data_IF_705262960345
#
_entry.id   IF_705262960345
#
_cell.length_a   1.000
_cell.length_b   1.000
_cell.length_c   1.000
_cell.angle_alpha   90.00
_cell.angle_beta   90.00
_cell.angle_gamma   90.00
#
_symmetry.space_group_name_H-M   'P 1'
#
loop_
_entity.id
_entity.type
_entity.pdbx_description
1 polymer ?
#
# COMPACT_ATOMS: atom_id res chain seq x y z
N UNK A 1 24.88 -12.35 -82.97
CA UNK A 1 23.69 -11.89 -82.75
C UNK A 1 22.55 -12.86 -82.02
N UNK A 2 22.64 -13.83 -82.41
CA UNK A 2 21.58 -14.76 -81.46
C UNK A 2 21.74 -14.70 -80.00
N UNK A 3 23.14 -15.09 -79.67
CA UNK A 3 23.51 -15.25 -78.33
C UNK A 3 23.48 -13.85 -77.28
N UNK A 4 24.07 -12.85 -77.94
CA UNK A 4 23.71 -11.40 -77.38
C UNK A 4 22.04 -11.30 -76.83
N UNK A 5 21.08 -11.28 -78.01
CA UNK A 5 19.88 -10.82 -77.68
C UNK A 5 19.34 -12.30 -76.48
N UNK A 6 19.87 -13.36 -76.39
CA UNK A 6 19.38 -14.37 -75.19
C UNK A 6 20.35 -13.69 -73.88
N UNK A 7 21.44 -13.46 -73.85
CA UNK A 7 21.65 -12.79 -72.90
C UNK A 7 20.93 -11.21 -72.24
N UNK A 8 20.42 -10.53 -73.37
CA UNK A 8 19.81 -10.04 -72.90
C UNK A 8 18.77 -10.20 -72.78
N UNK A 9 17.82 -10.70 -72.85
CA UNK A 9 16.71 -11.36 -72.59
C UNK A 9 16.69 -12.12 -71.06
N UNK A 10 17.77 -12.57 -70.71
CA UNK A 10 17.57 -12.77 -69.26
C UNK A 10 18.29 -12.46 -68.56
N UNK A 11 18.63 -11.15 -68.68
CA UNK A 11 18.88 -9.90 -68.11
C UNK A 11 18.28 -9.37 -67.76
N UNK A 12 17.26 -8.98 -68.86
CA UNK A 12 15.75 -7.78 -68.45
C UNK A 12 15.20 -8.81 -67.52
N UNK A 13 14.57 -10.09 -67.66
CA UNK A 13 14.19 -11.21 -66.79
C UNK A 13 13.72 -11.21 -65.56
N UNK A 14 15.83 -11.14 -65.59
CA UNK A 14 16.22 -11.08 -64.04
C UNK A 14 16.00 -9.42 -63.35
N UNK A 15 15.93 -8.78 -63.78
CA UNK A 15 15.64 -7.22 -63.65
C UNK A 15 13.76 -7.23 -63.26
N UNK A 16 13.04 -7.11 -64.49
CA UNK A 16 12.08 -7.72 -64.05
C UNK A 16 11.27 -8.35 -62.79
N UNK A 17 11.74 -9.49 -62.43
CA UNK A 17 11.85 -10.39 -61.20
C UNK A 17 12.03 -9.86 -59.65
N UNK A 18 13.24 -8.96 -60.45
CA UNK A 18 14.07 -8.17 -59.39
C UNK A 18 13.24 -7.23 -58.87
N UNK A 19 12.33 -6.51 -59.66
CA UNK A 19 11.05 -5.27 -59.60
C UNK A 19 9.85 -5.95 -59.19
N UNK A 20 9.57 -6.56 -59.61
CA UNK A 20 8.03 -7.22 -59.59
C UNK A 20 8.33 -8.12 -57.47
N UNK A 21 9.44 -8.36 -57.24
CA UNK A 21 9.94 -9.11 -55.79
C UNK A 21 9.59 -7.48 -55.01
N UNK A 22 10.33 -6.30 -55.11
CA UNK A 22 10.23 -5.79 -54.42
C UNK A 22 9.34 -4.59 -54.65
N UNK A 23 7.84 -4.53 -55.41
CA UNK A 23 6.74 -4.31 -55.90
C UNK A 23 6.27 -5.40 -54.61
N UNK A 24 6.21 -5.98 -54.81
CA UNK A 24 5.27 -7.25 -53.60
C UNK A 24 5.72 -6.70 -52.18
N UNK A 25 6.79 -6.91 -51.94
CA UNK A 25 7.55 -6.43 -50.70
C UNK A 25 6.94 -5.15 -50.38
N UNK A 26 6.98 -3.86 -51.25
CA UNK A 26 6.24 -2.62 -50.57
C UNK A 26 4.89 -2.74 -50.50
N UNK A 27 4.30 -3.37 -51.49
CA UNK A 27 2.50 -3.84 -51.36
C UNK A 27 2.24 -4.67 -50.39
N UNK A 28 3.02 -5.38 -49.80
CA UNK A 28 2.82 -6.14 -48.48
C UNK A 28 3.20 -5.46 -47.45
N UNK A 29 4.11 -4.78 -47.19
CA UNK A 29 4.25 -3.93 -46.03
C UNK A 29 3.07 -2.94 -45.62
N UNK A 30 2.39 -1.79 -46.96
CA UNK A 30 1.45 -0.99 -46.90
C UNK A 30 0.34 -1.31 -45.97
N UNK A 31 -0.41 -2.68 -46.68
CA UNK A 31 -1.37 -3.51 -46.16
C UNK A 31 -0.69 -3.54 -44.81
N UNK A 32 0.26 -4.24 -44.44
CA UNK A 32 0.51 -4.32 -42.89
C UNK A 32 0.57 -3.31 -42.19
N UNK A 33 0.85 -2.02 -42.95
CA UNK A 33 1.05 -0.82 -41.93
C UNK A 33 -0.55 -0.29 -41.71
N UNK A 34 -1.39 -0.76 -42.65
CA UNK A 34 -3.15 -0.29 -42.79
C UNK A 34 -3.58 -1.26 -41.78
N UNK A 35 -3.34 -2.15 -41.48
CA UNK A 35 -4.28 -3.33 -40.57
C UNK A 35 -3.53 -3.21 -39.48
N UNK A 36 -1.90 -2.96 -39.48
CA UNK A 36 -1.41 -3.12 -37.86
C UNK A 36 -1.12 -1.94 -37.60
N UNK A 37 -1.57 -0.54 -37.34
CA UNK A 37 -1.00 0.69 -37.09
C UNK A 37 -1.73 0.48 -35.78
N UNK A 38 -2.95 -0.17 -35.31
CA UNK A 38 -3.36 -0.27 -33.34
C UNK A 38 -2.44 -1.16 -33.25
N UNK A 39 -1.79 -1.92 -33.79
CA UNK A 39 -0.84 -3.07 -32.44
C UNK A 39 0.85 -2.19 -32.11
N UNK A 40 1.10 -1.62 -32.32
CA UNK A 40 2.09 -0.65 -31.96
C UNK A 40 2.77 -1.18 -31.17
N UNK A 41 3.62 -1.95 -31.22
CA UNK A 41 4.37 -2.90 -29.80
C UNK A 41 5.68 -1.88 -29.53
N UNK A 42 5.43 -1.91 -27.88
CA UNK A 42 6.58 -1.00 -27.16
C UNK A 42 7.63 -2.27 -26.41
N UNK A 43 8.88 -1.97 -26.81
CA UNK A 43 9.34 -3.00 -26.04
C UNK A 43 9.25 -3.48 -24.10
N UNK A 44 8.78 -4.55 -23.43
CA UNK A 44 8.51 -3.91 -22.35
C UNK A 44 7.15 -4.79 -21.69
N UNK A 45 6.20 -3.90 -23.36
CA UNK A 45 4.79 -4.25 -23.48
C UNK A 45 4.23 -5.50 -22.53
N UNK A 46 3.52 -5.82 -21.84
CA UNK A 46 2.52 -7.13 -21.81
C UNK A 46 1.70 -7.24 -22.75
N UNK A 47 1.66 -8.83 -23.07
CA UNK A 47 1.01 -9.22 -24.64
C UNK A 47 0.36 -10.22 -24.22
N UNK A 48 -0.72 -10.14 -24.18
CA UNK A 48 -1.90 -11.28 -24.48
C UNK A 48 -1.89 -12.51 -25.39
N UNK A 49 -2.05 -13.72 -24.84
CA UNK A 49 -2.28 -14.39 -25.85
C UNK A 49 -2.62 -14.14 -27.37
N UNK A 50 -4.07 -13.74 -27.35
CA UNK A 50 -4.86 -13.21 -28.54
C UNK A 50 -3.91 -12.05 -29.24
N UNK A 51 -3.75 -11.04 -28.33
CA UNK A 51 -2.80 -10.09 -29.14
C UNK A 51 -1.50 -11.11 -30.16
N UNK A 52 -0.74 -11.90 -29.56
CA UNK A 52 0.33 -12.46 -30.09
C UNK A 52 0.09 -13.19 -31.55
N UNK A 53 -0.80 -14.04 -31.36
CA UNK A 53 -1.38 -14.63 -32.49
C UNK A 53 -2.32 -13.85 -33.72
N UNK A 54 -2.60 -13.06 -33.37
CA UNK A 54 -3.29 -11.54 -34.14
C UNK A 54 -1.80 -11.27 -34.98
N UNK A 55 -0.75 -10.77 -34.25
CA UNK A 55 0.43 -10.45 -34.77
C UNK A 55 0.76 -11.33 -35.62
N UNK A 56 0.91 -12.71 -35.06
CA UNK A 56 1.82 -13.10 -36.05
C UNK A 56 0.80 -13.18 -37.18
N UNK A 57 -0.84 -13.70 -37.50
CA UNK A 57 -1.21 -14.15 -38.13
C UNK A 57 -0.75 -12.74 -39.30
N UNK A 58 -1.04 -11.94 -38.74
CA UNK A 58 -0.78 -10.11 -40.24
C UNK A 58 0.66 -10.70 -40.44
N UNK A 59 1.84 -10.77 -39.60
CA UNK A 59 2.97 -11.37 -40.22
C UNK A 59 3.23 -11.99 -40.83
N UNK A 60 2.56 -13.58 -40.65
CA UNK A 60 2.62 -14.52 -41.48
C UNK A 60 1.98 -14.03 -42.85
N UNK A 61 0.36 -13.43 -43.43
CA UNK A 61 0.17 -13.11 -44.33
C UNK A 61 0.77 -12.01 -44.97
N UNK A 62 1.63 -11.31 -44.50
CA UNK A 62 2.44 -10.37 -45.32
C UNK A 62 4.03 -11.05 -45.67
N UNK A 63 3.92 -12.04 -44.94
CA UNK A 63 5.62 -12.84 -45.69
C UNK A 63 4.58 -13.60 -47.04
N UNK A 64 3.85 -14.17 -46.93
CA UNK A 64 3.06 -14.67 -47.41
C UNK A 64 3.08 -14.03 -48.88
N UNK A 65 2.81 -12.56 -48.75
CA UNK A 65 2.74 -11.64 -49.90
C UNK A 65 4.35 -11.26 -50.14
N UNK A 66 4.97 -11.92 -49.91
CA UNK A 66 6.50 -11.27 -50.24
C UNK A 66 6.65 -10.36 -49.40
N UNK A 67 7.15 -9.96 -48.11
CA UNK A 67 7.11 -9.67 -47.06
C UNK A 67 8.82 -10.07 -46.45
N UNK A 68 10.10 -9.45 -46.53
CA UNK A 68 10.67 -10.37 -45.16
C UNK A 68 10.28 -9.87 -44.07
N UNK A 69 10.81 -11.02 -43.43
CA UNK A 69 9.95 -11.47 -41.81
C UNK A 69 10.66 -9.83 -41.18
N UNK A 70 11.72 -9.97 -41.49
CA UNK A 70 12.31 -8.46 -40.51
C UNK A 70 11.80 -7.51 -40.69
N UNK A 71 11.78 -7.10 -42.25
CA UNK A 71 11.02 -5.35 -42.18
C UNK A 71 9.48 -5.82 -41.84
N UNK A 72 8.37 -6.59 -41.92
CA UNK A 72 7.35 -6.47 -41.42
C UNK A 72 7.25 -6.66 -39.93
N UNK A 73 8.67 -7.34 -39.12
CA UNK A 73 8.10 -6.81 -37.82
C UNK A 73 8.82 -5.91 -37.20
N UNK A 74 9.47 -5.28 -37.94
CA UNK A 74 10.55 -3.87 -37.52
C UNK A 74 9.11 -2.66 -37.68
N UNK A 75 8.10 -2.73 -38.67
CA UNK A 75 7.00 -1.68 -38.86
C UNK A 75 6.07 -2.28 -37.87
N UNK A 76 6.07 -3.41 -37.06
CA UNK A 76 4.92 -2.83 -36.04
C UNK A 76 6.36 -3.13 -34.41
N UNK A 77 7.32 -3.08 -34.59
CA UNK A 77 8.28 -2.68 -33.18
C UNK A 77 8.45 -3.68 -32.67
N UNK A 78 8.46 -4.90 -33.55
CA UNK A 78 9.10 -6.23 -33.02
C UNK A 78 10.23 -6.90 -33.01
N UNK A 79 10.97 -7.41 -32.79
CA UNK A 79 12.76 -8.28 -33.51
C UNK A 79 11.61 -9.66 -33.93
N UNK A 80 12.60 -9.54 -34.83
CA UNK A 80 12.45 -10.86 -35.78
C UNK A 80 12.44 -12.61 -34.68
N UNK A 81 13.49 -11.83 -33.83
CA UNK A 81 13.64 -13.21 -32.92
C UNK A 81 12.61 -12.99 -31.94
N UNK A 82 11.96 -12.41 -31.76
CA UNK A 82 10.76 -12.38 -30.19
C UNK A 82 9.26 -13.26 -31.48
N UNK A 83 9.60 -12.58 -31.90
CA UNK A 83 8.19 -13.72 -33.25
C UNK A 83 8.88 -14.93 -33.44
N UNK A 84 9.69 -15.23 -33.56
CA UNK A 84 10.71 -16.71 -33.70
C UNK A 84 10.46 -17.56 -32.41
N UNK A 85 10.69 -17.12 -31.31
CA UNK A 85 10.66 -17.44 -30.16
C UNK A 85 8.99 -17.67 -29.39
N UNK A 86 8.15 -16.68 -30.07
CA UNK A 86 6.63 -16.91 -29.99
C UNK A 86 6.28 -17.86 -30.70
N UNK A 87 6.34 -18.56 -31.67
CA UNK A 87 6.54 -19.23 -32.55
C UNK A 87 7.01 -20.73 -32.25
N UNK A 88 8.14 -20.81 -31.73
CA UNK A 88 8.45 -21.96 -31.18
C UNK A 88 7.76 -22.24 -29.61
N UNK A 89 7.51 -21.58 -29.03
CA UNK A 89 6.79 -21.98 -27.73
C UNK A 89 4.85 -22.19 -27.71
N UNK A 90 5.41 -23.52 -27.39
CA UNK A 90 3.93 -24.42 -27.26
C UNK A 90 2.78 -23.62 -26.55
N UNK A 91 3.18 -22.70 -25.90
CA UNK A 91 1.68 -22.10 -25.29
C UNK A 91 1.55 -20.65 -25.57
N UNK A 92 2.30 -19.70 -26.25
CA UNK A 92 2.68 -18.73 -26.46
C UNK A 92 2.20 -17.65 -25.54
N UNK A 93 1.93 -18.06 -24.11
CA UNK A 93 1.99 -17.13 -22.82
C UNK A 93 3.07 -16.51 -22.39
N UNK A 94 2.70 -15.26 -21.61
CA UNK A 94 4.03 -14.64 -21.45
C UNK A 94 4.40 -15.09 -19.75
N UNK A 95 5.68 -16.03 -20.11
CA UNK A 95 6.04 -16.77 -19.19
C UNK A 95 6.92 -15.60 -17.94
N UNK A 96 6.29 -14.46 -18.17
CA UNK A 96 7.28 -13.55 -17.28
C UNK A 96 5.96 -13.55 -16.24
N UNK A 97 4.86 -13.79 -16.20
CA UNK A 97 4.16 -13.75 -15.24
C UNK A 97 4.30 -14.99 -14.13
N UNK A 98 4.51 -16.09 -14.85
CA UNK A 98 5.14 -17.61 -14.10
C UNK A 98 5.45 -17.76 -13.88
N UNK A 99 6.78 -16.48 -13.42
CA UNK A 99 8.27 -16.86 -12.98
C UNK A 99 8.63 -16.09 -11.44
N UNK A 100 8.55 -17.58 -11.16
CA UNK A 100 8.67 -18.39 -9.48
C UNK A 100 10.24 -17.62 -9.28
N UNK A 101 10.43 -16.72 -9.14
CA UNK A 101 11.86 -15.75 -8.71
C UNK A 101 11.54 -15.40 -7.21
N UNK A 102 12.09 -16.68 -6.19
CA UNK A 102 11.90 -16.55 -4.96
C UNK A 102 13.42 -16.05 -4.32
N UNK A 103 13.39 -14.81 -3.62
CA UNK A 103 14.40 -14.29 -3.18
C UNK A 103 15.48 -15.23 -1.98
N UNK A 104 16.68 -15.21 -2.52
CA UNK A 104 17.84 -16.02 -1.67
C UNK A 104 17.60 -15.57 -0.07
N UNK A 105 17.34 -14.65 -0.21
CA UNK A 105 17.38 -14.15 2.00
C UNK A 105 15.66 -14.23 2.51
N UNK A 106 14.96 -15.25 1.47
CA UNK A 106 13.01 -15.41 2.07
C UNK A 106 13.63 -16.54 3.66
N UNK A 107 13.12 -15.58 4.23
CA UNK A 107 13.09 -16.76 5.94
C UNK A 107 12.01 -17.81 5.69
N UNK A 108 12.60 -19.00 5.76
CA UNK A 108 12.38 -20.13 5.66
C UNK A 108 10.69 -20.52 6.13
N UNK A 109 9.97 -21.39 6.52
CA UNK A 109 8.90 -21.68 7.11
C UNK A 109 9.05 -21.48 8.29
N UNK A 110 10.27 -22.58 8.89
CA UNK A 110 10.76 -22.77 10.35
C UNK A 110 10.64 -21.41 11.35
N UNK A 111 11.88 -20.62 10.38
CA UNK A 111 12.64 -19.52 11.32
C UNK A 111 11.04 -18.24 11.56
N UNK A 112 9.89 -18.43 10.40
CA UNK A 112 8.63 -18.05 10.77
C UNK A 112 7.77 -18.34 11.94
N UNK A 113 7.99 -19.52 11.72
CA UNK A 113 7.24 -20.13 13.37
C UNK A 113 7.97 -19.96 14.56
N UNK A 114 9.48 -19.53 14.27
CA UNK A 114 10.19 -19.82 15.79
C UNK A 114 9.78 -18.12 16.11
N UNK A 115 9.75 -16.98 14.85
CA UNK A 115 9.13 -15.61 15.18
C UNK A 115 8.22 -15.50 15.65
N UNK A 116 7.01 -16.01 15.34
CA UNK A 116 6.06 -16.55 15.67
C UNK A 116 5.30 -16.51 17.24
N UNK A 117 6.27 -17.98 17.67
CA UNK A 117 6.28 -18.49 19.02
C UNK A 117 6.97 -17.16 19.74
N UNK A 118 8.36 -16.71 19.61
CA UNK A 118 8.62 -16.05 19.91
C UNK A 118 7.59 -14.61 20.87
N UNK A 119 7.08 -13.88 19.41
CA UNK A 119 6.29 -12.96 19.70
C UNK A 119 5.01 -12.56 20.32
N UNK A 120 4.71 -14.49 20.41
CA UNK A 120 3.26 -15.03 21.43
C UNK A 120 3.62 -15.24 22.57
N UNK A 121 5.23 -15.23 23.14
CA UNK A 121 5.92 -15.84 24.41
C UNK A 121 5.47 -14.67 25.47
N UNK A 122 5.49 -15.07 26.91
CA UNK A 122 5.00 -14.31 27.80
C UNK A 122 6.00 -13.29 28.08
N UNK A 123 7.31 -13.85 27.84
CA UNK A 123 8.21 -12.46 27.87
C UNK A 123 8.27 -11.70 26.80
N UNK A 124 7.63 -11.58 25.94
CA UNK A 124 8.08 -10.61 24.48
C UNK A 124 6.47 -10.27 24.24
N UNK A 125 5.45 -10.94 24.37
CA UNK A 125 4.29 -10.45 23.96
C UNK A 125 3.73 -9.21 24.27
N UNK A 126 4.39 -8.27 25.07
CA UNK A 126 3.36 -7.59 25.56
C UNK A 126 4.30 -6.15 24.31
N UNK A 127 5.50 -6.47 24.24
CA UNK A 127 6.54 -5.54 23.64
C UNK A 127 6.24 -5.48 22.23
N UNK A 128 6.31 -4.21 21.55
CA UNK A 128 6.99 -4.28 20.00
C UNK A 128 7.99 -4.82 19.34
N UNK A 129 8.40 -5.02 18.28
CA UNK A 129 9.79 -5.55 17.60
C UNK A 129 10.69 -5.11 17.67
N UNK A 130 10.39 -3.33 18.00
CA UNK A 130 11.32 -2.75 17.60
C UNK A 130 12.15 -2.54 19.50
N UNK A 131 11.23 -3.61 20.10
CA UNK A 131 12.30 -3.81 21.39
C UNK A 131 13.01 -5.08 21.56
N UNK A 132 11.87 -5.83 20.79
CA UNK A 132 12.25 -7.68 20.85
C UNK A 132 13.50 -7.45 20.07
N UNK A 133 13.49 -7.10 18.85
CA UNK A 133 14.57 -7.30 17.99
C UNK A 133 16.25 -7.00 18.80
N UNK A 134 16.18 -5.44 19.65
CA UNK A 134 17.42 -5.08 20.43
C UNK A 134 17.52 -6.24 21.20
N UNK A 135 16.81 -6.81 22.08
CA UNK A 135 16.70 -7.22 23.03
C UNK A 135 17.31 -8.43 22.68
N UNK A 136 17.00 -8.87 21.66
CA UNK A 136 17.26 -10.37 21.18
C UNK A 136 18.92 -10.45 21.13
N UNK A 137 18.95 -9.41 20.01
CA UNK A 137 20.77 -8.67 20.07
C UNK A 137 21.22 -8.54 21.03
N UNK A 138 21.04 -8.35 22.28
CA UNK A 138 22.22 -8.50 23.58
C UNK A 138 21.99 -9.28 23.85
N UNK A 139 21.06 -10.18 24.06
CA UNK A 139 21.47 -12.19 24.10
C UNK A 139 22.21 -12.56 23.14
N UNK A 140 22.54 -11.92 22.16
CA UNK A 140 23.56 -12.73 20.95
C UNK A 140 22.51 -13.46 19.85
N UNK A 141 21.38 -13.37 19.89
CA UNK A 141 20.31 -14.48 19.33
C UNK A 141 19.77 -13.63 18.01
N UNK A 142 20.20 -13.87 17.04
CA UNK A 142 19.73 -13.62 15.49
C UNK A 142 18.44 -14.03 14.64
N UNK A 143 17.67 -13.34 14.63
CA UNK A 143 16.70 -14.56 14.14
C UNK A 143 15.71 -13.64 12.81
N UNK A 144 15.62 -12.43 12.43
CA UNK A 144 15.81 -11.11 11.67
C UNK A 144 15.37 -10.25 11.75
N UNK A 145 15.33 -9.14 10.71
CA UNK A 145 15.64 -7.94 10.72
C UNK A 145 14.33 -7.47 11.21
N UNK A 146 14.04 -6.06 11.71
CA UNK A 146 12.77 -5.92 12.83
C UNK A 146 11.54 -5.32 11.54
N UNK A 147 12.14 -5.16 10.12
CA UNK A 147 11.40 -5.21 8.86
C UNK A 147 10.87 -6.32 8.78
N UNK A 148 11.80 -7.58 8.70
CA UNK A 148 10.56 -8.88 8.69
C UNK A 148 10.21 -9.36 10.38
N UNK A 149 9.97 -8.62 10.82
CA UNK A 149 9.58 -9.26 12.04
C UNK A 149 8.04 -9.19 11.81
N UNK A 150 8.35 -7.33 11.16
CA UNK A 150 6.38 -6.31 10.92
C UNK A 150 5.76 -6.97 9.82
N UNK A 151 6.71 -7.92 9.00
CA UNK A 151 5.84 -8.25 7.70
C UNK A 151 5.45 -9.84 8.00
N UNK A 152 5.85 -10.42 9.17
CA UNK A 152 5.75 -11.99 9.62
C UNK A 152 4.19 -11.42 10.08
N UNK A 153 4.58 -10.71 11.44
CA UNK A 153 3.28 -10.23 12.36
C UNK A 153 1.85 -10.14 11.67
N UNK A 154 2.39 -8.98 10.77
CA UNK A 154 1.45 -8.41 9.56
C UNK A 154 0.54 -9.94 9.06
N UNK A 155 1.18 -10.40 8.46
CA UNK A 155 0.70 -11.92 7.64
C UNK A 155 -0.22 -12.76 8.57
N UNK A 156 0.06 -12.75 9.98
CA UNK A 156 -0.15 -13.65 11.05
C UNK A 156 -1.47 -12.81 11.72
N UNK A 157 -2.36 -11.53 11.20
CA UNK A 157 -2.56 -10.55 11.78
C UNK A 157 -2.47 -10.33 13.22
N UNK A 158 -1.30 -10.51 13.81
CA UNK A 158 -0.29 -10.17 14.99
C UNK A 158 -0.25 -8.93 15.75
N UNK A 159 -0.14 -7.87 14.72
CA UNK A 159 -0.25 -6.12 15.06
C UNK A 159 -1.41 -5.50 15.59
N UNK A 160 -2.13 -6.44 16.47
CA UNK A 160 -3.32 -5.90 17.28
C UNK A 160 -2.66 -5.00 18.61
N UNK A 161 -2.61 -4.47 19.49
CA UNK A 161 -3.12 -3.89 20.30
C UNK A 161 -2.38 -4.57 21.36
N UNK A 162 -1.29 -4.58 21.93
CA UNK A 162 -0.81 -5.41 23.13
C UNK A 162 -0.27 -4.57 24.40
N UNK A 163 -0.17 -3.59 24.56
CA UNK A 163 -0.36 -2.52 25.84
C UNK A 163 -1.26 -2.64 26.63
N UNK A 164 -1.50 -3.31 28.15
CA UNK A 164 -2.47 -3.12 29.39
C UNK A 164 -3.54 -1.83 29.28
N UNK A 165 -2.63 -0.96 28.21
CA UNK A 165 -3.96 0.38 28.02
C UNK A 165 -4.54 0.07 27.46
N UNK A 166 -6.04 0.49 27.95
CA UNK A 166 -7.11 0.07 26.96
C UNK A 166 -7.29 0.78 25.95
N UNK A 167 -7.62 0.78 24.55
CA UNK A 167 -7.78 1.77 23.37
C UNK A 167 -9.05 2.69 23.88
N UNK A 168 -8.59 4.05 23.30
CA UNK A 168 -9.21 5.10 23.42
C UNK A 168 -11.06 4.56 23.05
N UNK A 169 -11.99 4.38 24.24
CA UNK A 169 -12.93 4.26 23.39
C UNK A 169 -13.87 5.23 23.44
N UNK A 170 -14.85 5.22 22.93
CA UNK A 170 -15.88 6.62 21.61
C UNK A 170 -16.58 6.81 23.20
N UNK A 171 -16.67 7.34 24.16
CA UNK A 171 -17.37 6.92 25.20
C UNK A 171 -18.57 8.12 24.42
N UNK A 172 -19.83 8.09 24.90
CA UNK A 172 -20.87 8.88 24.59
C UNK A 172 -20.66 10.38 25.56
N UNK A 173 -20.89 11.15 25.31
CA UNK A 173 -20.70 12.56 26.15
C UNK A 173 -21.79 12.50 26.99
N UNK A 174 -21.43 13.23 28.23
CA UNK A 174 -23.11 13.38 29.07
C UNK A 174 -23.98 14.26 28.33
N UNK A 175 -25.05 14.15 28.84
CA UNK A 175 -25.91 15.40 28.47
C UNK A 175 -25.68 16.47 29.05
N UNK A 176 -25.84 17.45 28.31
CA UNK A 176 -25.26 18.82 28.60
C UNK A 176 -26.80 19.39 29.22
N UNK A 177 -26.47 19.96 30.26
CA UNK A 177 -27.50 21.10 30.88
C UNK A 177 -27.11 22.02 30.72
N UNK A 178 -28.49 23.20 30.57
CA UNK A 178 -28.22 24.84 30.19
C UNK A 178 -29.20 25.14 31.01
N UNK A 179 -28.44 26.43 32.17
CA UNK A 179 -29.40 27.12 32.71
C UNK A 179 -29.96 28.15 31.74
N UNK A 180 -31.51 28.89 32.18
CA UNK A 180 -31.92 29.64 31.86
C UNK A 180 -32.37 30.70 32.55
N UNK A 181 -32.22 30.82 34.17
CA UNK A 181 -32.46 31.48 34.93
C UNK A 181 -31.74 31.61 36.10
N UNK A 182 -31.12 32.10 36.87
CA UNK A 182 -30.34 32.27 38.18
C UNK A 182 -31.48 30.98 38.79
N UNK A 183 -30.59 30.44 39.89
CA UNK A 183 -31.18 29.19 40.94
C UNK A 183 -31.49 27.74 40.59
N UNK A 184 -31.30 27.65 39.19
CA UNK A 184 -31.50 26.33 38.18
C UNK A 184 -30.75 25.49 38.93
N UNK A 185 -29.46 26.04 37.96
CA UNK A 185 -28.51 24.62 38.27
C UNK A 185 -27.39 24.86 38.64
N UNK A 186 -26.57 24.15 39.54
CA UNK A 186 -25.34 24.65 40.44
C UNK A 186 -24.17 23.48 39.96
N UNK A 187 -23.37 24.31 40.00
CA UNK A 187 -21.85 23.87 40.08
C UNK A 187 -20.72 24.20 40.78
N UNK A 188 -19.82 22.63 41.13
CA UNK A 188 -19.53 22.85 42.19
C UNK A 188 -18.13 22.45 41.84
N UNK A 189 -16.60 23.37 42.88
CA UNK A 189 -15.29 23.14 42.02
C UNK A 189 -14.77 22.44 43.73
N UNK A 190 -13.68 22.10 43.43
CA UNK A 190 -12.64 21.81 44.64
C UNK A 190 -11.34 22.25 44.44
N UNK A 191 -10.53 23.72 44.96
CA UNK A 191 -9.62 24.19 44.68
C UNK A 191 -8.90 23.96 45.85
N UNK A 192 -7.51 23.54 45.88
CA UNK A 192 -6.75 23.78 46.67
C UNK A 192 -5.76 24.88 46.52
N UNK A 193 -5.84 25.43 48.00
CA UNK A 193 -5.16 26.83 48.03
C UNK A 193 -3.77 26.57 48.62
N UNK A 194 -2.71 27.21 48.16
CA UNK A 194 -1.16 26.64 48.83
C UNK A 194 -1.24 27.71 50.32
N UNK A 195 -0.87 26.33 51.39
CA UNK A 195 -0.70 27.52 52.75
C UNK A 195 1.34 28.13 52.32
N UNK A 196 1.39 28.75 53.98
CA UNK A 196 2.86 28.43 54.16
C UNK A 196 3.96 27.71 54.20
N UNK A 197 3.14 26.71 54.06
CA UNK A 197 3.95 25.46 54.81
C UNK A 197 3.62 24.59 53.42
N UNK A 198 4.48 23.93 53.03
CA UNK A 198 5.18 22.76 52.05
C UNK A 198 4.07 21.82 52.17
N UNK A 199 3.51 21.09 51.40
CA UNK A 199 2.63 19.76 51.42
C UNK A 199 1.19 19.89 52.39
N UNK A 200 1.24 21.28 52.97
CA UNK A 200 -0.31 21.49 53.22
C UNK A 200 -0.91 22.30 52.79
N UNK A 201 -2.23 21.77 52.30
CA UNK A 201 -3.28 22.61 51.20
C UNK A 201 -4.25 22.84 52.09
N UNK A 202 -5.33 23.86 51.91
CA UNK A 202 -6.78 24.27 52.18
C UNK A 202 -7.40 23.78 51.25
N UNK A 203 -8.46 22.70 51.48
CA UNK A 203 -9.28 22.42 50.39
C UNK A 203 -10.65 23.59 50.82
N UNK A 204 -10.70 24.66 49.37
CA UNK A 204 -11.80 25.19 49.42
C UNK A 204 -13.05 24.53 48.31
N UNK A 205 -14.12 24.48 48.93
CA UNK A 205 -15.48 24.41 48.32
C UNK A 205 -16.26 24.98 48.12
N UNK A 206 -16.52 25.44 46.45
CA UNK A 206 -17.32 26.38 45.90
C UNK A 206 -18.39 25.91 45.46
N UNK A 207 -19.61 26.26 45.82
CA UNK A 207 -20.75 26.01 44.76
C UNK A 207 -21.00 27.60 43.97
N UNK A 208 -21.25 27.40 43.08
CA UNK A 208 -21.76 28.35 42.00
C UNK A 208 -22.68 28.12 41.22
N UNK A 209 -24.05 29.29 40.84
CA UNK A 209 -25.13 29.35 40.22
C UNK A 209 -24.45 28.96 38.61
N UNK A 210 -24.74 28.31 37.60
CA UNK A 210 -24.33 28.11 36.18
C UNK A 210 -24.61 29.42 35.22
N UNK A 211 -25.82 30.17 35.92
CA UNK A 211 -26.48 31.40 34.63
C UNK A 211 -25.88 32.43 35.77
N UNK A 212 -26.06 32.93 36.45
CA UNK A 212 -25.80 34.19 36.91
C UNK A 212 -23.82 34.27 37.66
N UNK A 213 -23.40 33.06 37.54
CA UNK A 213 -21.59 32.95 37.53
C UNK A 213 -21.60 33.46 38.84
N UNK A 214 -22.07 33.76 39.55
CA UNK A 214 -21.87 33.68 41.17
C UNK A 214 -21.76 32.88 42.16
N UNK A 215 -21.08 33.45 43.09
CA UNK A 215 -20.86 31.86 44.10
C UNK A 215 -21.88 31.64 45.43
N UNK A 216 -22.56 30.92 45.24
CA UNK A 216 -23.65 30.70 46.24
C UNK A 216 -23.35 30.14 47.66
N UNK A 217 -22.54 29.37 47.99
CA UNK A 217 -21.99 28.59 49.29
C UNK A 217 -20.31 28.27 48.92
N UNK A 218 -19.69 29.01 50.30
CA UNK A 218 -18.52 28.44 49.99
C UNK A 218 -18.13 27.71 51.66
N UNK A 219 -16.86 27.39 51.41
CA UNK A 219 -16.41 26.13 52.64
C UNK A 219 -15.03 26.03 52.52
N UNK A 220 -13.92 26.46 53.54
CA UNK A 220 -12.29 25.94 53.28
C UNK A 220 -12.70 25.10 54.57
N UNK A 221 -11.49 23.99 53.95
CA UNK A 221 -11.46 22.74 55.31
C UNK A 221 -9.90 22.19 55.30
N UNK A 222 -8.97 22.41 56.22
CA UNK A 222 -8.22 21.62 56.76
C UNK A 222 -7.38 20.37 56.26
N UNK A 223 -8.53 19.99 56.20
CA UNK A 223 -8.54 18.00 56.24
C UNK A 223 -9.81 17.92 54.71
N UNK A 224 -9.54 17.22 54.27
CA UNK A 224 -10.28 16.28 53.10
C UNK A 224 -11.55 15.46 53.23
N UNK A 225 -12.72 16.55 54.05
CA UNK A 225 -13.65 15.28 54.64
C UNK A 225 -15.44 15.17 53.75
N UNK A 226 -14.94 13.78 52.08
CA UNK A 226 -16.63 14.77 51.71
C UNK A 226 -17.76 14.66 52.29
N UNK A 227 -17.96 13.94 53.36
CA UNK A 227 -19.25 13.61 53.96
C UNK A 227 -19.94 14.79 55.09
N UNK A 228 -18.97 14.68 56.08
CA UNK A 228 -18.86 16.02 56.85
C UNK A 228 -19.13 17.52 56.09
N UNK A 229 -18.72 17.38 54.96
CA UNK A 229 -18.19 18.89 54.35
C UNK A 229 -19.46 20.07 53.80
N UNK A 230 -20.26 19.02 53.19
CA UNK A 230 -21.86 19.25 52.82
C UNK A 230 -22.89 20.20 53.81
N UNK A 231 -22.58 19.45 54.85
CA UNK A 231 -23.34 20.05 56.13
C UNK A 231 -23.39 21.32 56.42
N UNK A 232 -22.19 21.94 56.19
CA UNK A 232 -21.63 23.65 56.91
C UNK A 232 -21.14 24.66 55.74
N UNK A 233 -21.54 24.42 54.31
CA UNK A 233 -21.33 25.25 53.29
C UNK A 233 -22.25 26.34 53.99
N UNK A 234 -21.64 27.79 54.33
CA UNK A 234 -22.05 28.93 54.23
C UNK A 234 -22.88 29.60 53.07
N UNK A 235 -24.14 29.31 52.50
CA UNK A 235 -25.13 29.69 52.01
C UNK A 235 -25.02 31.29 52.17
N UNK A 236 -24.88 32.09 50.88
CA UNK A 236 -24.67 33.71 50.59
C UNK A 236 -26.05 33.66 50.39
N UNK A 237 -27.15 34.64 51.39
CA UNK A 237 -28.48 34.59 51.59
C UNK A 237 -28.81 35.54 50.35
N UNK A 238 -27.85 36.35 49.28
CA UNK A 238 -28.34 37.32 48.53
C UNK A 238 -28.28 37.07 46.76
N UNK A 239 -29.24 35.86 46.84
CA UNK A 239 -30.53 35.62 45.56
C UNK A 239 -31.98 35.37 45.67
#
# INVERSE_FOLDING_TARGET
MQEQLKQEIKQLQKELNRKDKALAETAALLVLKKSGCHLGFRRGQLTSVKERQQIIALITEAQLAGARQAKACELLGLSAKTLQRWMSADEMKDKRIDALKQPVNKLTKLERQRIIRLVNSAEYGHLPPSKIVPTLLDKGIWLASESSFYRVMKAHNLLVHREKAKPTRNVKRPKSLTATKPNEIYTWDITYLPTRIKGQFLYLYLVMDVYSRKVVGWQSNERRNIISDATRIRYCPIF
#
